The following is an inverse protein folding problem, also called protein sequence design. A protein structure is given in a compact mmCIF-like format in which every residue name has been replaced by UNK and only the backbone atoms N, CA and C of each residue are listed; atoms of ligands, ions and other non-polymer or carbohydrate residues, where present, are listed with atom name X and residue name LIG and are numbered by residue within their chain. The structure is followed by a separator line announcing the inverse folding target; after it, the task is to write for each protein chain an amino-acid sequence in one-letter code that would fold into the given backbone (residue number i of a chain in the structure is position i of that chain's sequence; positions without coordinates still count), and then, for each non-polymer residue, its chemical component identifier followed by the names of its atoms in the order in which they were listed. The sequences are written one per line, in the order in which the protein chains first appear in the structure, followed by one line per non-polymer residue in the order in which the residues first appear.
data_IF_849555911574
#
_entry.id   IF_849555911574
#
_cell.length_a   1.000
_cell.length_b   1.000
_cell.length_c   1.000
_cell.angle_alpha   90.00
_cell.angle_beta   90.00
_cell.angle_gamma   90.00
#
_symmetry.space_group_name_H-M   'P 1'
#
loop_
_entity.id
_entity.type
_entity.pdbx_description
1 polymer ?
#
# COMPACT_ATOMS: atom_id res chain seq x y z
N UNK A 1 2.67 12.60 -4.51
CA UNK A 1 1.47 12.52 -3.79
C UNK A 1 2.00 11.83 -2.50
N UNK A 2 1.83 12.78 -1.40
CA UNK A 2 1.94 11.91 0.05
C UNK A 2 0.47 11.62 0.29
N UNK A 3 0.20 10.16 0.22
CA UNK A 3 -1.31 10.11 1.19
C UNK A 3 -1.15 10.36 2.34
N UNK A 4 -1.65 11.61 3.02
CA UNK A 4 -1.63 12.21 3.94
C UNK A 4 -2.52 11.39 4.43
N UNK A 5 -1.84 10.17 5.63
CA UNK A 5 -3.09 9.68 6.57
C UNK A 5 -2.94 10.74 7.55
N UNK A 6 -4.35 11.19 7.37
CA UNK A 6 -5.34 11.87 8.94
C UNK A 6 -4.61 10.93 9.89
N UNK A 7 -3.49 11.74 10.64
CA UNK A 7 -3.22 11.23 12.01
C UNK A 7 -4.55 11.74 12.75
N UNK A 8 -5.37 10.71 12.92
CA UNK A 8 -6.15 11.10 14.25
C UNK A 8 -7.50 11.09 14.17
N UNK A 9 -8.22 10.13 12.71
CA UNK A 9 -9.48 9.46 12.88
C UNK A 9 -9.26 7.99 13.39
N UNK A 10 -9.51 7.73 14.35
CA UNK A 10 -9.73 6.17 14.48
C UNK A 10 -11.29 5.96 13.78
N UNK A 11 -10.68 5.08 12.96
CA UNK A 11 -12.23 5.28 11.70
C UNK A 11 -13.44 3.84 11.98
N UNK A 12 -13.02 3.26 13.41
CA UNK A 12 -13.99 2.78 14.21
C UNK A 12 -14.96 3.41 14.63
N UNK A 13 -16.28 3.50 14.27
CA UNK A 13 -17.28 4.12 14.86
C UNK A 13 -16.85 4.66 16.55
N UNK A 14 -16.82 3.38 17.10
CA UNK A 14 -16.25 3.45 18.80
C UNK A 14 -14.87 2.68 18.95
N UNK A 15 -14.35 3.22 18.32
CA UNK A 15 -12.73 2.63 18.72
C UNK A 15 -12.02 2.27 19.77
N UNK A 16 -12.86 2.46 20.74
CA UNK A 16 -11.97 2.50 22.40
C UNK A 16 -13.09 1.34 23.16
N UNK A 17 -14.36 1.24 22.78
CA UNK A 17 -15.47 0.43 23.29
C UNK A 17 -15.09 -1.47 22.66
N UNK A 18 -15.05 -2.02 23.70
CA UNK A 18 -15.48 -3.57 23.92
C UNK A 18 -16.66 -3.64 23.74
N UNK A 19 -17.06 -5.11 22.95
CA UNK A 19 -18.55 -5.51 22.75
C UNK A 19 -19.65 -5.09 23.80
N UNK A 20 -19.31 -5.44 25.03
CA UNK A 20 -19.99 -5.22 26.49
C UNK A 20 -20.32 -3.70 26.47
N UNK A 21 -18.92 -2.81 26.47
CA UNK A 21 -20.01 -1.54 26.83
C UNK A 21 -20.66 -0.99 25.73
N UNK A 22 -19.86 -1.45 24.49
CA UNK A 22 -20.92 -1.14 23.31
C UNK A 22 -22.62 -1.39 23.29
N UNK A 23 -22.28 -3.01 23.85
CA UNK A 23 -23.97 -3.29 23.58
C UNK A 23 -24.56 -2.49 25.34
N UNK A 24 -23.92 -2.32 26.33
CA UNK A 24 -24.15 -0.75 27.07
C UNK A 24 -24.41 0.40 26.53
N UNK A 25 -24.10 0.78 25.57
CA UNK A 25 -24.09 2.00 24.99
C UNK A 25 -25.69 2.03 24.33
N UNK A 26 -25.84 1.03 23.21
CA UNK A 26 -26.91 0.68 22.61
C UNK A 26 -28.04 0.77 23.17
N UNK A 27 -27.95 -0.16 24.21
CA UNK A 27 -29.10 -0.18 25.54
C UNK A 27 -29.61 0.77 25.64
N UNK A 28 -29.16 1.96 26.60
CA UNK A 28 -29.35 3.51 26.93
C UNK A 28 -30.13 4.15 26.00
N UNK A 29 -29.62 3.69 24.42
CA UNK A 29 -30.65 4.79 23.27
C UNK A 29 -32.42 4.14 23.39
N UNK A 30 -32.77 5.28 22.59
CA UNK A 30 -33.80 5.17 22.01
C UNK A 30 -34.24 4.24 20.78
N UNK A 31 -34.93 3.97 20.09
CA UNK A 31 -35.47 3.07 18.83
C UNK A 31 -35.07 4.03 18.26
N UNK A 32 -35.09 5.42 17.59
CA UNK A 32 -35.26 6.15 16.94
C UNK A 32 -33.65 6.66 16.65
N UNK A 33 -32.63 7.09 17.98
CA UNK A 33 -31.76 7.19 17.57
C UNK A 33 -30.61 5.71 17.21
N UNK A 34 -30.89 4.60 17.73
CA UNK A 34 -30.31 3.56 17.15
C UNK A 34 -30.63 3.12 15.69
N UNK A 35 -31.80 3.81 15.12
CA UNK A 35 -32.09 3.46 13.90
C UNK A 35 -30.98 4.73 13.00
N UNK A 36 -31.03 5.71 13.30
CA UNK A 36 -30.33 6.98 13.13
C UNK A 36 -28.37 6.31 12.76
N UNK A 37 -27.97 5.55 13.90
CA UNK A 37 -26.91 5.30 13.65
C UNK A 37 -26.56 4.06 13.17
N UNK A 38 -27.46 3.58 12.54
CA UNK A 38 -27.92 2.19 11.88
C UNK A 38 -27.45 2.35 10.38
N UNK A 39 -28.72 3.64 9.85
CA UNK A 39 -28.17 3.99 8.59
C UNK A 39 -27.15 4.92 8.38
N UNK A 40 -26.36 5.75 9.69
CA UNK A 40 -25.28 6.34 9.38
C UNK A 40 -24.12 5.12 8.78
N UNK A 41 -24.28 4.18 9.09
CA UNK A 41 -23.13 2.92 9.17
C UNK A 41 -23.15 2.59 7.14
N UNK A 42 -24.05 2.95 6.72
CA UNK A 42 -24.10 2.83 5.09
C UNK A 42 -22.99 3.64 4.43
N UNK A 43 -22.92 5.02 4.30
CA UNK A 43 -21.80 5.90 4.12
C UNK A 43 -20.04 5.54 4.94
N UNK A 44 -20.41 4.83 5.67
CA UNK A 44 -19.01 4.87 6.92
C UNK A 44 -18.54 3.20 5.82
N UNK A 45 -19.28 2.08 5.82
CA UNK A 45 -19.00 1.34 4.87
C UNK A 45 -18.21 1.57 3.30
N UNK A 46 -19.05 2.37 2.83
CA UNK A 46 -18.72 2.65 1.35
C UNK A 46 -17.21 3.22 1.29
N UNK A 47 -17.55 4.41 2.59
CA UNK A 47 -15.49 4.60 2.71
C UNK A 47 -14.69 4.16 2.72
N UNK A 48 -14.65 2.66 3.68
CA UNK A 48 -14.11 1.97 4.36
C UNK A 48 -13.83 0.91 2.94
N UNK A 49 -14.75 0.73 1.73
CA UNK A 49 -14.52 0.04 0.64
C UNK A 49 -13.87 0.44 -0.65
N UNK A 50 -14.30 1.99 -0.14
CA UNK A 50 -13.55 2.74 -1.43
C UNK A 50 -11.81 2.98 -1.00
N UNK A 51 -11.82 3.14 0.33
CA UNK A 51 -10.24 2.91 0.81
C UNK A 51 -9.48 1.70 0.59
N UNK A 52 -10.44 0.32 0.97
CA UNK A 52 -9.93 -1.33 0.66
C UNK A 52 -9.12 -0.93 -0.76
N UNK A 53 -10.25 -0.78 -2.28
CA UNK A 53 -9.87 -0.21 -2.99
C UNK A 53 -9.12 0.31 -3.96
N UNK A 54 -8.77 1.49 -3.12
CA UNK A 54 -7.93 2.79 -3.62
C UNK A 54 -6.54 1.90 -3.24
N UNK A 55 -6.57 1.10 -2.22
CA UNK A 55 -5.05 0.40 -1.77
C UNK A 55 -4.75 -0.87 -2.49
N UNK A 56 -6.00 -1.29 -3.09
CA UNK A 56 -5.58 -2.80 -3.55
C UNK A 56 -5.05 -2.81 -5.37
N UNK A 57 -5.67 -1.49 -5.81
CA UNK A 57 -5.04 -0.48 -7.23
C UNK A 57 -3.81 0.02 -7.16
N UNK A 58 -3.35 0.38 -6.15
CA UNK A 58 -2.47 0.87 -5.71
C UNK A 58 -0.87 -0.16 -5.55
N UNK A 59 -1.70 -1.31 -4.76
CA UNK A 59 -0.53 -2.59 -4.63
C UNK A 59 -0.74 -3.05 -6.10
N UNK A 60 -1.77 -3.04 -6.46
CA UNK A 60 -1.54 -3.91 -7.96
C UNK A 60 -0.23 -3.73 -8.66
N UNK A 61 -0.21 -2.15 -9.07
CA UNK A 61 0.25 -0.99 -9.45
C UNK A 61 1.70 -1.07 -9.25
N UNK A 62 2.40 -1.06 -8.19
CA UNK A 62 3.51 -0.99 -7.57
C UNK A 62 4.37 -2.78 -7.21
N UNK A 63 2.80 -4.00 -7.51
CA UNK A 63 3.36 -4.99 -7.64
C UNK A 63 3.91 -4.87 -9.73
N UNK A 64 2.90 -4.69 -10.55
CA UNK A 64 3.60 -4.35 -12.04
C UNK A 64 4.86 -3.63 -11.80
N UNK A 65 5.11 -2.36 -11.09
CA UNK A 65 6.47 -2.18 -11.38
C UNK A 65 7.53 -3.05 -10.78
N UNK A 66 7.25 -3.64 -9.76
CA UNK A 66 8.09 -4.50 -9.54
C UNK A 66 8.81 -6.05 -10.35
N UNK A 67 8.11 -6.12 -10.92
CA UNK A 67 7.64 -7.47 -11.90
C UNK A 67 8.49 -6.91 -13.11
N UNK A 68 8.11 -5.70 -13.51
CA UNK A 68 9.05 -4.81 -14.42
C UNK A 68 10.82 -4.74 -14.33
N UNK A 69 10.88 -3.88 -12.99
CA UNK A 69 12.14 -4.40 -12.40
C UNK A 69 12.87 -5.59 -12.51
N UNK A 70 12.37 -6.33 -12.34
CA UNK A 70 13.09 -7.57 -12.09
C UNK A 70 13.32 -8.65 -13.50
N UNK A 71 12.42 -7.94 -14.28
CA UNK A 71 13.09 -8.11 -16.15
C UNK A 71 13.77 -7.65 -16.46
N UNK A 72 13.97 -6.15 -15.68
CA UNK A 72 15.28 -5.76 -16.40
C UNK A 72 16.75 -5.75 -15.61
N UNK A 73 16.39 -6.22 -14.00
CA UNK A 73 17.22 -6.76 -13.85
C UNK A 73 18.18 -8.40 -14.05
N UNK A 74 16.81 -9.04 -14.75
CA UNK A 74 17.03 -10.65 -15.24
C UNK A 74 17.94 -10.14 -16.75
N UNK A 75 17.43 -9.11 -17.13
CA UNK A 75 18.06 -8.76 -18.55
C UNK A 75 19.68 -8.12 -18.76
N UNK A 76 20.01 -7.16 -17.54
CA UNK A 76 20.92 -7.29 -17.23
C UNK A 76 21.88 -8.05 -17.14
N UNK A 77 21.60 -9.16 -15.98
CA UNK A 77 22.65 -10.41 -15.80
C UNK A 77 22.89 -10.94 -16.73
N UNK A 78 21.53 -11.22 -17.77
CA UNK A 78 21.74 -12.30 -19.43
C UNK A 78 22.90 -11.48 -20.08
N UNK A 79 22.81 -10.08 -20.03
CA UNK A 79 23.92 -9.44 -20.74
C UNK A 79 25.44 -9.29 -19.50
N UNK A 80 25.85 -10.00 -19.24
CA UNK A 80 27.20 -9.19 -18.13
C UNK A 80 28.49 -9.71 -19.40
N UNK A 81 28.14 -11.28 -19.80
CA UNK A 81 29.17 -11.50 -20.89
C UNK A 81 29.41 -10.96 -22.17
N UNK A 82 28.56 -10.38 -22.68
CA UNK A 82 28.96 -8.90 -23.40
C UNK A 82 29.50 -7.68 -23.01
N UNK A 83 29.08 -7.57 -21.58
CA UNK A 83 29.56 -6.27 -20.76
C UNK A 83 31.15 -6.67 -20.84
N UNK A 84 31.35 -7.55 -20.49
CA UNK A 84 32.94 -8.32 -20.35
C UNK A 84 33.69 -8.25 -21.36
N UNK A 85 33.58 -8.38 -22.86
CA UNK A 85 33.96 -7.93 -23.93
C UNK A 85 34.05 -6.89 -24.54
N UNK A 86 32.90 -5.87 -24.02
CA UNK A 86 33.12 -5.06 -24.27
C UNK A 86 34.22 -4.36 -23.32
N UNK A 87 34.49 -4.64 -22.06
CA UNK A 87 35.20 -4.05 -21.13
C UNK A 87 36.62 -4.67 -21.40
N UNK A 88 37.18 -5.33 -22.38
CA UNK A 88 38.52 -5.95 -22.40
C UNK A 88 38.53 -4.98 -23.90
N UNK A 89 37.62 -4.61 -24.67
CA UNK A 89 37.79 -3.63 -25.98
C UNK A 89 37.91 -2.26 -25.38
N UNK A 90 37.61 -2.06 -23.95
CA UNK A 90 37.62 -0.50 -23.52
C UNK A 90 39.21 -0.53 -23.06
N UNK A 91 39.35 -1.36 -22.09
CA UNK A 91 40.71 -1.36 -21.57
C UNK A 91 42.03 -2.07 -22.91
N UNK A 92 41.76 -2.40 -23.56
CA UNK A 92 42.64 -2.16 -24.79
C UNK A 92 42.72 -0.75 -25.86
N UNK A 93 41.52 -0.16 -25.99
CA UNK A 93 41.67 1.18 -26.43
C UNK A 93 42.46 1.95 -25.49
N UNK A 94 42.34 1.88 -24.31
CA UNK A 94 42.39 2.94 -23.28
C UNK A 94 44.60 2.58 -22.95
N UNK A 95 44.71 1.24 -22.93
CA UNK A 95 45.82 1.16 -23.49
C UNK A 95 46.86 1.61 -24.52
N UNK A 96 46.13 1.31 -25.77
CA UNK A 96 46.61 2.07 -26.91
C UNK A 96 46.85 3.24 -27.05
N UNK A 97 46.02 4.01 -26.42
CA UNK A 97 45.93 5.76 -25.94
C UNK A 97 46.67 5.63 -25.26
N UNK A 98 47.78 4.99 -24.27
CA UNK A 98 48.41 5.17 -23.71
C UNK A 98 49.99 5.02 -23.67
N UNK A 99 49.81 3.94 -24.75
CA UNK A 99 51.28 3.74 -25.32
C UNK A 99 51.50 4.53 -26.47
N UNK A 100 50.80 5.28 -27.08
CA UNK A 100 50.96 6.15 -28.30
C UNK A 100 51.90 7.18 -27.67
N UNK A 101 52.56 8.01 -28.56
CA UNK A 101 53.29 9.11 -28.61
C UNK A 101 52.64 10.19 -28.70
N UNK A 102 51.30 10.22 -28.57
CA UNK A 102 50.55 11.38 -28.29
C UNK A 102 50.97 12.33 -27.24
N UNK A 103 50.78 13.69 -27.25
CA UNK A 103 51.22 14.85 -26.44
C UNK A 103 49.81 14.69 -25.52
N UNK A 104 50.09 15.33 -24.06
CA UNK A 104 48.79 15.42 -23.45
C UNK A 104 47.94 16.08 -23.43
N UNK A 105 47.92 16.59 -24.60
CA UNK A 105 46.46 17.66 -25.23
C UNK A 105 45.68 16.28 -26.06
N UNK A 106 46.41 15.80 -27.10
CA UNK A 106 45.52 14.81 -27.92
C UNK A 106 45.50 13.60 -27.26
N UNK A 107 45.94 13.19 -26.38
CA UNK A 107 46.09 11.99 -24.95
C UNK A 107 44.50 12.04 -24.08
N UNK A 108 44.30 13.57 -23.51
CA UNK A 108 43.26 14.15 -23.09
C UNK A 108 41.96 14.00 -23.78
N UNK A 109 42.14 14.31 -24.94
CA UNK A 109 40.78 14.34 -25.74
C UNK A 109 40.13 12.97 -26.47
N UNK A 110 41.50 11.93 -26.15
CA UNK A 110 41.72 10.64 -26.62
C UNK A 110 40.50 10.05 -25.05
N UNK A 111 41.30 10.28 -24.25
CA UNK A 111 40.51 9.67 -22.87
C UNK A 111 39.09 10.39 -22.75
N UNK A 112 39.08 11.15 -22.77
CA UNK A 112 37.48 11.85 -23.08
C UNK A 112 36.79 11.10 -23.67
N UNK A 113 36.98 10.80 -25.48
CA UNK A 113 35.71 10.55 -25.98
C UNK A 113 36.03 9.15 -26.01
N UNK A 114 37.03 8.45 -25.19
CA UNK A 114 37.19 6.64 -24.68
C UNK A 114 35.61 6.78 -23.75
N UNK A 115 35.46 7.78 -22.89
CA UNK A 115 34.06 7.23 -22.05
C UNK A 115 34.39 6.91 -20.94
N UNK A 116 32.84 6.50 -20.47
CA UNK A 116 33.22 5.82 -19.14
C UNK A 116 33.25 3.99 -19.25
N UNK A 117 33.90 3.60 -18.58
CA UNK A 117 34.04 2.58 -18.83
C UNK A 117 32.56 1.26 -18.42
N UNK A 118 32.72 0.03 -19.33
CA UNK A 118 31.19 -0.47 -19.44
C UNK A 118 31.05 -1.30 -18.56
N UNK A 119 32.08 -1.40 -17.37
CA UNK A 119 31.73 -2.30 -16.07
C UNK A 119 30.97 -1.22 -14.92
N UNK A 120 31.71 0.32 -15.12
CA UNK A 120 31.54 1.23 -14.25
C UNK A 120 29.38 1.88 -14.47
N UNK A 121 29.32 1.57 -15.80
CA UNK A 121 28.08 1.63 -16.59
C UNK A 121 27.24 0.47 -16.42
N UNK A 122 27.48 -0.55 -15.97
CA UNK A 122 27.25 -1.90 -15.60
C UNK A 122 26.62 -1.82 -13.97
N UNK A 123 27.91 -1.53 -13.03
CA UNK A 123 27.65 -1.38 -11.98
C UNK A 123 26.44 -0.20 -11.09
N UNK A 124 26.53 0.76 -12.20
CA UNK A 124 25.92 1.96 -11.84
C UNK A 124 24.15 2.23 -11.95
N UNK A 125 23.88 0.97 -13.36
CA UNK A 125 22.98 0.80 -13.46
C UNK A 125 22.28 -0.18 -12.68
N UNK A 126 22.94 -1.41 -12.22
CA UNK A 126 23.22 -2.52 -11.28
C UNK A 126 22.18 -2.03 -10.46
N UNK A 127 22.84 -1.07 -9.76
CA UNK A 127 22.94 -0.71 -7.79
C UNK A 127 21.54 0.29 -7.95
N UNK A 128 21.51 1.60 -9.71
CA UNK A 128 20.24 2.06 -9.11
C UNK A 128 18.74 1.21 -9.67
N UNK A 129 18.87 0.42 -10.58
CA UNK A 129 18.08 -1.01 -10.50
C UNK A 129 17.34 -1.50 -9.14
N UNK A 130 18.35 -1.92 -8.32
CA UNK A 130 18.15 -2.94 -7.16
C UNK A 130 17.68 -1.69 -5.92
N UNK A 131 18.33 -0.45 -6.06
CA UNK A 131 17.70 0.80 -5.23
C UNK A 131 16.00 1.02 -5.42
N UNK A 132 15.58 1.14 -6.79
CA UNK A 132 14.23 1.04 -7.32
C UNK A 132 13.58 -0.30 -7.13
N UNK A 133 14.10 -1.72 -6.74
CA UNK A 133 13.24 -2.38 -6.07
C UNK A 133 13.11 -2.37 -5.02
N UNK A 134 14.19 -2.23 -3.72
CA UNK A 134 13.86 -2.31 -2.45
C UNK A 134 13.25 -0.86 -2.19
N UNK A 135 13.12 0.18 -2.63
CA UNK A 135 12.20 0.84 -2.17
C UNK A 135 11.08 0.92 -3.04
N UNK A 136 10.92 0.54 -3.79
CA UNK A 136 9.54 -0.42 -4.09
C UNK A 136 8.67 -1.28 -3.29
N UNK A 137 9.43 -2.40 -2.28
CA UNK A 137 9.59 -3.46 -2.11
C UNK A 137 8.67 -2.69 -0.32
N UNK A 138 9.34 -1.84 -0.29
CA UNK A 138 9.54 -1.17 1.29
C UNK A 138 7.87 -0.01 0.86
N UNK A 139 7.32 0.21 -0.23
CA UNK A 139 6.22 0.87 -0.09
C UNK A 139 5.27 -0.20 -0.47
N UNK A 140 5.45 -1.63 -1.01
CA UNK A 140 4.58 -2.54 -0.96
C UNK A 140 4.28 -2.82 0.38
N UNK A 141 5.43 -3.07 1.42
CA UNK A 141 5.34 -3.60 2.82
C UNK A 141 3.98 -2.46 3.32
N UNK A 142 4.14 -1.51 3.28
CA UNK A 142 3.70 -0.36 4.02
C UNK A 142 2.33 -0.27 3.34
N UNK A 143 2.32 -0.28 2.25
CA UNK A 143 0.81 -0.31 1.91
C UNK A 143 -0.11 -1.40 1.74
N UNK A 144 0.91 -2.77 2.17
CA UNK A 144 0.09 -4.36 2.64
C UNK A 144 -0.44 -4.20 4.05
N UNK A 145 0.41 -2.88 5.02
CA UNK A 145 0.28 -3.04 6.37
C UNK A 145 -1.16 -1.88 6.52
N UNK A 146 -0.97 -0.91 5.49
CA UNK A 146 -2.34 -0.42 5.09
C UNK A 146 -3.63 -1.14 5.36
N UNK A 147 -3.48 -1.78 4.32
CA UNK A 147 -4.23 -2.68 3.63
C UNK A 147 -4.93 -3.70 4.85
N UNK A 148 -4.32 -4.47 5.54
CA UNK A 148 -4.40 -5.20 6.74
C UNK A 148 -4.92 -4.45 8.05
N UNK A 149 -4.66 -3.16 8.18
CA UNK A 149 -5.13 -2.34 9.06
C UNK A 149 -6.80 -1.92 8.47
N UNK A 150 -7.08 -1.96 7.36
CA UNK A 150 -8.27 -1.14 6.72
C UNK A 150 -9.71 -2.59 6.80
N UNK A 151 -8.95 -3.46 6.81
CA UNK A 151 -9.51 -4.90 6.36
C UNK A 151 -10.04 -4.99 8.07
N UNK A 152 -8.99 -4.81 9.23
CA UNK A 152 -9.45 -4.63 10.60
C UNK A 152 -10.48 -3.86 11.05
N UNK A 153 -10.13 -2.56 10.30
CA UNK A 153 -11.18 -1.64 10.86
C UNK A 153 -12.73 -2.29 10.28
N UNK A 154 -12.46 -2.33 8.68
CA UNK A 154 -13.87 -3.16 8.47
C UNK A 154 -14.85 -4.39 9.26
N UNK A 155 -14.12 -5.25 9.67
CA UNK A 155 -14.12 -6.53 9.91
C UNK A 155 -14.92 -5.95 11.49
N UNK A 156 -14.28 -5.03 12.49
CA UNK A 156 -14.96 -4.10 13.54
C UNK A 156 -15.84 -3.75 13.36
N UNK A 157 -16.53 -2.87 12.30
CA UNK A 157 -17.58 -1.92 12.15
C UNK A 157 -18.70 -3.15 11.89
N UNK A 158 -18.29 -4.01 10.79
CA UNK A 158 -19.39 -5.01 10.74
C UNK A 158 -20.09 -6.02 12.09
N UNK A 159 -19.18 -6.09 13.09
CA UNK A 159 -19.27 -6.47 14.66
C UNK A 159 -19.69 -5.41 15.43
N UNK A 160 -19.68 -4.26 15.01
CA UNK A 160 -20.70 -3.06 16.07
C UNK A 160 -21.91 -3.21 15.06
N UNK A 161 -22.10 -3.15 13.98
CA UNK A 161 -23.40 -2.87 13.74
C UNK A 161 -24.13 -4.27 13.55
N UNK A 162 -23.84 -5.81 13.96
CA UNK A 162 -24.50 -6.70 14.36
C UNK A 162 -24.70 -6.56 15.63
N UNK A 163 -24.10 -5.87 16.75
CA UNK A 163 -24.66 -5.52 18.14
C UNK A 163 -25.61 -4.90 18.20
N UNK A 164 -25.64 -3.55 17.01
CA UNK A 164 -26.50 -2.55 16.78
C UNK A 164 -28.26 -3.57 16.57
N UNK A 165 -27.99 -3.84 15.47
CA UNK A 165 -29.22 -4.66 15.13
C UNK A 165 -29.65 -5.77 15.94
N UNK A 166 -28.95 -6.58 16.57
CA UNK A 166 -29.26 -7.39 17.32
C UNK A 166 -30.25 -6.62 18.90
N UNK A 167 -29.74 -5.71 19.27
CA UNK A 167 -30.33 -4.53 20.28
C UNK A 167 -31.71 -3.61 19.85
N UNK A 168 -31.47 -3.48 18.60
CA UNK A 168 -33.10 -3.18 17.95
C UNK A 168 -34.08 -4.08 17.52
N UNK A 169 -34.13 -5.35 17.04
CA UNK A 169 -34.59 -6.13 17.05
C UNK A 169 -34.95 -6.52 18.79
N UNK A 170 -34.41 -6.97 19.64
CA UNK A 170 -34.47 -6.65 20.83
C UNK A 170 -35.48 -5.69 21.14
N UNK A 171 -35.59 -4.60 21.43
CA UNK A 171 -36.22 -3.30 21.71
C UNK A 171 -37.58 -3.28 20.69
N UNK A 172 -37.55 -3.18 19.56
CA UNK A 172 -38.69 -4.00 18.75
C UNK A 172 -39.48 -4.74 19.16
N UNK A 173 -39.24 -5.98 19.44
CA UNK A 173 -40.14 -7.40 20.21
C UNK A 173 -40.50 -6.68 21.52
N UNK A 174 -40.14 -6.11 22.04
CA UNK A 174 -40.65 -5.35 23.53
C UNK A 174 -41.72 -4.52 23.37
N UNK A 175 -41.60 -3.60 22.18
CA UNK A 175 -42.40 -2.72 21.70
C UNK A 175 -43.82 -3.77 21.31
N UNK A 176 -43.73 -4.74 20.56
CA UNK A 176 -44.78 -5.16 20.25
C UNK A 176 -44.91 -6.21 21.22
N UNK A 177 -44.57 -6.75 22.25
CA UNK A 177 -45.20 -7.28 23.52
C UNK A 177 -45.88 -6.60 24.22
N UNK A 178 -45.32 -5.31 24.58
CA UNK A 178 -46.30 -4.40 24.89
C UNK A 178 -47.40 -3.87 24.70
N UNK A 179 -47.96 -4.07 23.26
CA UNK A 179 -48.73 -3.42 22.63
C UNK A 179 -50.23 -4.76 22.77
N UNK A 180 -49.38 -5.95 22.47
CA UNK A 180 -50.26 -6.96 22.42
C UNK A 180 -51.11 -7.23 24.24
N UNK A 181 -50.01 -6.86 25.32
CA UNK A 181 -51.11 -6.38 26.55
C UNK A 181 -52.09 -5.80 26.60
N UNK A 182 -51.60 -4.44 26.05
CA UNK A 182 -52.85 -3.10 25.91
C UNK A 182 -54.28 -3.84 25.37
N UNK A 183 -54.29 -4.60 24.17
CA UNK A 183 -54.74 -4.90 23.35
C UNK A 183 -56.13 -5.91 24.55
N UNK A 184 -55.52 -6.68 24.87
CA UNK A 184 -55.61 -7.75 25.68
C UNK A 184 -56.59 -7.59 26.97
N UNK A 185 -56.57 -6.33 27.03
CA UNK A 185 -57.24 -5.71 28.72
C UNK A 185 -58.38 -5.17 28.40
N UNK A 186 -58.69 -5.20 27.10
CA UNK A 186 -60.24 -4.28 27.24
C UNK A 186 -61.15 -5.13 26.74
#
# INVERSE_FOLDING_TARGET
MLILIQKGKNMSKFPHKTPETLRQYFQAKDLGQLTEINHSYGPHFENLENAIDRLTQEISTQKGKLSGFLKEQEKISQNYGKIVIEQERFENNRASIMSDSCTGAERYLALAALGMSPFDCYYSNSRSLQDQIDTTNKKLNELNSHFAFWKNQRSKAVSELKILNSIIDEKRKELEVDHQFTLSSN
#
